data_IF_561224942159
#
_entry.id   IF_561224942159
#
_cell.length_a   1.000
_cell.length_b   1.000
_cell.length_c   1.000
_cell.angle_alpha   90.00
_cell.angle_beta   90.00
_cell.angle_gamma   90.00
#
_symmetry.space_group_name_H-M   'P 1'
#
loop_
_entity.id
_entity.type
_entity.pdbx_description
1 polymer ?
#
# COMPACT_ATOMS: atom_id res chain seq x y z
N UNK A 1 -22.38 5.12 -4.69
CA UNK A 1 -21.19 4.62 -4.47
C UNK A 1 -20.47 5.45 -5.59
N UNK A 2 -19.13 5.78 -5.65
CA UNK A 2 -18.53 6.02 -6.73
C UNK A 2 -17.77 5.19 -7.92
N UNK A 3 -17.46 4.92 -9.06
CA UNK A 3 -16.85 4.20 -9.61
C UNK A 3 -14.78 3.81 -9.36
N UNK A 4 -14.55 2.63 -8.45
CA UNK A 4 -13.28 2.47 -8.28
C UNK A 4 -12.22 2.38 -9.06
N UNK A 5 -11.14 2.96 -8.75
CA UNK A 5 -9.89 3.00 -9.84
C UNK A 5 -9.38 2.30 -9.51
N UNK A 6 -8.85 1.38 -11.16
CA UNK A 6 -7.72 0.03 -10.89
C UNK A 6 -6.55 0.09 -10.22
N UNK A 7 -6.28 1.46 -9.97
CA UNK A 7 -5.25 1.27 -8.77
C UNK A 7 -5.43 1.51 -7.54
N UNK A 8 -6.31 1.06 -7.09
CA UNK A 8 -6.73 0.91 -5.93
C UNK A 8 -7.17 -0.66 -5.90
N UNK A 9 -6.93 -1.61 -6.76
CA UNK A 9 -6.69 -2.65 -6.53
C UNK A 9 -5.96 -3.26 -6.90
N UNK A 10 -5.21 -2.86 -7.12
CA UNK A 10 -3.50 -3.42 -6.97
C UNK A 10 -3.09 -4.04 -6.27
N UNK A 11 -2.66 -5.34 -6.17
CA UNK A 11 -1.87 -5.91 -5.31
C UNK A 11 -0.64 -5.83 -5.50
N UNK A 12 0.35 -5.14 -4.22
CA UNK A 12 1.65 -4.90 -3.84
C UNK A 12 2.03 -6.62 -3.52
N UNK A 13 3.33 -6.95 -4.27
CA UNK A 13 3.82 -8.17 -3.12
C UNK A 13 4.31 -7.94 -2.29
N UNK A 14 4.03 -8.54 -0.79
CA UNK A 14 4.92 -8.06 0.08
C UNK A 14 6.41 -8.52 0.39
N UNK A 15 7.19 -7.85 0.13
CA UNK A 15 8.76 -8.81 0.11
C UNK A 15 9.02 -9.56 1.16
N UNK A 16 9.80 -10.87 0.03
CA UNK A 16 9.87 -12.41 1.43
C UNK A 16 10.76 -11.55 2.62
N UNK A 17 11.01 -13.09 3.29
CA UNK A 17 11.26 -12.68 4.46
C UNK A 17 13.12 -12.56 4.32
N UNK A 18 14.15 -11.58 5.17
CA UNK A 18 15.54 -11.52 4.69
C UNK A 18 15.99 -13.04 4.85
N UNK A 19 17.39 -13.53 3.99
CA UNK A 19 17.20 -15.32 3.69
C UNK A 19 18.10 -15.33 5.34
N UNK A 20 19.04 -14.27 5.58
CA UNK A 20 19.50 -14.25 6.72
C UNK A 20 19.45 -13.24 7.53
N UNK A 21 20.62 -12.79 8.71
CA UNK A 21 20.47 -11.57 9.48
C UNK A 21 21.58 -10.77 9.40
N UNK A 22 22.49 -10.96 7.79
CA UNK A 22 23.94 -10.12 8.09
C UNK A 22 23.64 -8.57 8.23
N UNK A 23 23.60 -7.57 8.34
CA UNK A 23 23.80 -6.24 8.32
C UNK A 23 22.90 -5.59 7.20
N UNK A 24 24.06 -6.07 6.07
CA UNK A 24 23.47 -5.81 4.80
C UNK A 24 22.19 -6.53 4.14
N UNK A 25 22.00 -7.79 4.64
CA UNK A 25 20.59 -7.90 3.93
C UNK A 25 19.38 -7.37 4.73
N UNK A 26 19.70 -7.17 5.97
CA UNK A 26 18.43 -6.20 6.82
C UNK A 26 18.19 -5.11 6.22
N UNK A 27 19.60 -4.38 5.99
CA UNK A 27 19.62 -3.12 5.25
C UNK A 27 18.77 -2.61 4.31
N UNK A 28 18.93 -3.70 3.15
CA UNK A 28 17.86 -4.44 2.35
C UNK A 28 17.06 -4.47 2.35
N UNK A 29 16.72 -5.43 2.75
CA UNK A 29 15.08 -5.55 3.54
C UNK A 29 14.15 -4.60 4.19
N UNK A 30 14.86 -3.79 4.55
CA UNK A 30 14.17 -2.47 5.41
C UNK A 30 13.82 -1.28 4.34
N UNK A 31 14.91 -1.24 3.28
CA UNK A 31 14.24 -0.34 2.27
C UNK A 31 13.22 -0.80 1.36
N UNK A 32 13.47 -2.22 1.01
CA UNK A 32 12.06 -2.41 -0.14
C UNK A 32 10.86 -3.06 0.86
N UNK A 33 10.70 -3.01 1.90
CA UNK A 33 9.90 -3.28 3.14
C UNK A 33 9.14 -1.92 3.35
N UNK A 34 9.99 -1.30 3.38
CA UNK A 34 9.33 0.44 3.31
C UNK A 34 8.78 1.07 2.30
N UNK A 35 9.40 0.81 1.12
CA UNK A 35 8.54 0.86 -0.52
C UNK A 35 7.34 0.36 -0.24
N UNK A 36 7.07 -0.94 -0.05
CA UNK A 36 5.88 -2.01 -0.08
C UNK A 36 5.13 -1.30 1.22
N UNK A 37 5.24 -0.78 2.36
CA UNK A 37 4.54 0.05 3.21
C UNK A 37 3.95 1.53 2.39
N UNK A 38 4.96 1.96 1.86
CA UNK A 38 4.57 3.44 1.16
C UNK A 38 3.12 3.30 0.51
N UNK A 39 3.62 2.15 -0.77
CA UNK A 39 2.43 1.86 -1.84
C UNK A 39 1.26 1.45 -1.12
N UNK A 40 1.41 0.82 0.28
CA UNK A 40 -0.17 0.44 0.73
C UNK A 40 -0.73 1.83 1.25
N UNK A 41 0.35 2.77 1.88
CA UNK A 41 -0.41 3.67 2.77
C UNK A 41 -1.47 4.79 1.61
N UNK A 42 -0.59 5.10 0.38
CA UNK A 42 -1.00 5.59 -0.86
C UNK A 42 -2.25 4.94 -1.22
N UNK A 43 -2.54 3.80 -1.37
CA UNK A 43 -3.81 2.80 -1.55
C UNK A 43 -4.97 3.11 -0.19
N UNK A 44 -4.69 3.03 0.89
CA UNK A 44 -5.37 3.19 2.06
C UNK A 44 -6.20 4.32 1.82
N UNK A 45 -5.24 5.50 2.04
CA UNK A 45 -5.40 6.88 1.52
C UNK A 45 -6.26 7.06 0.55
N UNK A 46 -6.17 6.41 -0.73
CA UNK A 46 -7.18 6.60 -1.85
C UNK A 46 -8.28 5.71 -1.70
N UNK A 47 -8.76 4.71 -0.82
CA UNK A 47 -9.81 3.93 -0.77
C UNK A 47 -10.70 4.83 0.29
N UNK A 48 -10.33 5.57 1.64
CA UNK A 48 -10.60 6.23 2.32
C UNK A 48 -10.83 7.91 1.54
N UNK A 49 -10.35 8.08 0.74
CA UNK A 49 -10.91 9.53 -0.34
C UNK A 49 -12.20 8.88 -1.00
N UNK A 50 -12.23 7.72 -1.65
CA UNK A 50 -13.36 7.34 -2.58
C UNK A 50 -14.77 7.06 -1.48
N UNK A 51 -14.27 6.24 -0.31
CA UNK A 51 -15.24 6.00 0.47
C UNK A 51 -16.25 7.68 1.03
N UNK A 52 -15.41 8.60 1.01
CA UNK A 52 -16.04 10.00 1.77
C UNK A 52 -16.45 10.48 0.44
N UNK A 53 -15.73 10.03 -1.00
CA UNK A 53 -16.64 11.10 -2.03
C UNK A 53 -17.79 10.29 -1.99
N UNK A 54 -18.53 8.87 -2.27
CA UNK A 54 -19.27 8.15 -2.10
C UNK A 54 -20.23 8.53 -0.84
N UNK A 55 -20.19 9.01 0.24
CA UNK A 55 -20.88 9.28 1.43
C UNK A 55 -21.25 10.63 1.04
N UNK A 56 -20.18 11.57 0.79
CA UNK A 56 -20.75 13.09 0.55
C UNK A 56 -22.33 13.51 -0.63
N UNK A 57 -21.90 12.09 -2.09
CA UNK A 57 -23.04 12.03 -3.27
C UNK A 57 -24.50 11.24 -2.63
N UNK A 58 -24.02 10.75 -1.40
CA UNK A 58 -25.70 10.06 -0.72
C UNK A 58 -26.24 10.93 0.81
N UNK A 59 -25.56 11.77 1.09
CA UNK A 59 -26.09 13.53 1.63
C UNK A 59 -26.63 13.84 1.06
#
# INVERSE_FOLDING_TARGET
MPPVSSGLLVKYERPERPTGGSPEQLLNHVIRYGEYCQKLEVQISGWQAWYSKGRLKDD
#
